data_IF_850916871666
#
_entry.id   IF_850916871666
#
_cell.length_a   1.000
_cell.length_b   1.000
_cell.length_c   1.000
_cell.angle_alpha   90.00
_cell.angle_beta   90.00
_cell.angle_gamma   90.00
#
_symmetry.space_group_name_H-M   'P 1'
#
loop_
_entity.id
_entity.type
_entity.pdbx_description
1 polymer ?
#
# COMPACT_ATOMS: atom_id res chain seq x y z
N UNK A 1 -9.19 -39.59 0.16
CA UNK A 1 -8.71 -39.78 -1.16
C UNK A 1 -7.25 -39.23 -1.08
N UNK A 2 -6.15 -39.63 -2.23
CA UNK A 2 -4.71 -39.35 -2.67
C UNK A 2 -4.74 -38.33 -3.70
N UNK A 3 -4.51 -37.30 -3.95
CA UNK A 3 -4.31 -36.53 -5.03
C UNK A 3 -2.69 -36.13 -5.34
N UNK A 4 -2.87 -36.53 -6.78
CA UNK A 4 -1.27 -36.40 -7.14
C UNK A 4 -1.42 -35.73 -8.50
N UNK A 5 0.22 -35.29 -8.51
CA UNK A 5 0.48 -34.16 -9.77
C UNK A 5 1.40 -34.75 -11.05
N UNK A 6 1.53 -35.10 -12.14
CA UNK A 6 2.19 -35.54 -12.49
C UNK A 6 2.86 -34.28 -13.42
N UNK A 7 4.20 -34.69 -13.33
CA UNK A 7 4.61 -33.81 -14.45
C UNK A 7 5.32 -33.96 -15.60
N UNK A 8 5.36 -33.48 -16.47
CA UNK A 8 5.65 -33.82 -18.02
C UNK A 8 7.20 -33.77 -18.20
N UNK A 9 7.87 -32.97 -17.46
CA UNK A 9 9.21 -33.47 -17.92
C UNK A 9 10.35 -34.00 -16.20
N UNK A 10 10.88 -34.55 -15.89
CA UNK A 10 11.99 -34.49 -14.70
C UNK A 10 11.93 -33.61 -14.20
N UNK A 11 12.81 -32.75 -15.04
CA UNK A 11 13.69 -31.49 -13.94
C UNK A 11 12.91 -30.69 -13.55
N UNK A 12 11.34 -30.68 -14.74
CA UNK A 12 10.39 -29.35 -13.28
C UNK A 12 9.94 -30.11 -12.21
N UNK A 13 10.00 -31.34 -11.87
CA UNK A 13 10.20 -31.90 -10.51
C UNK A 13 10.99 -31.77 -9.60
N UNK A 14 12.22 -31.59 -10.06
CA UNK A 14 13.31 -31.43 -9.09
C UNK A 14 13.41 -29.90 -9.09
N UNK A 15 13.14 -28.92 -10.30
CA UNK A 15 12.64 -27.38 -10.04
C UNK A 15 11.90 -26.94 -8.80
N UNK A 16 10.65 -27.79 -8.81
CA UNK A 16 9.67 -27.41 -7.78
C UNK A 16 9.95 -28.02 -6.45
N UNK A 17 10.57 -29.01 -6.04
CA UNK A 17 11.41 -29.70 -5.04
C UNK A 17 12.50 -28.70 -4.49
N UNK A 18 13.03 -27.89 -5.72
CA UNK A 18 14.01 -26.56 -5.11
C UNK A 18 13.86 -25.20 -5.20
N UNK A 19 12.20 -25.70 -4.99
CA UNK A 19 11.43 -24.10 -5.09
C UNK A 19 12.28 -23.24 -5.92
N UNK A 20 12.52 -23.63 -7.25
CA UNK A 20 13.00 -22.63 -8.61
C UNK A 20 11.39 -22.20 -9.09
N UNK A 21 10.89 -23.13 -9.42
CA UNK A 21 9.11 -22.87 -10.12
C UNK A 21 8.40 -23.91 -8.70
N UNK A 22 7.55 -23.10 -8.30
CA UNK A 22 6.21 -23.18 -7.54
C UNK A 22 5.00 -23.61 -8.22
N UNK A 23 4.52 -24.38 -8.00
CA UNK A 23 3.16 -24.66 -8.27
C UNK A 23 1.64 -22.89 -7.90
N UNK A 24 1.06 -22.86 -8.73
CA UNK A 24 -0.03 -21.97 -8.28
C UNK A 24 -0.62 -22.18 -7.36
N UNK A 25 -0.85 -21.20 -6.47
CA UNK A 25 -1.87 -21.45 -5.05
C UNK A 25 -2.78 -22.04 -4.98
N UNK A 26 -3.62 -22.18 -6.07
CA UNK A 26 -4.68 -22.20 -6.45
C UNK A 26 -5.11 -24.28 -6.28
N UNK A 27 -3.68 -24.79 -6.80
CA UNK A 27 -3.60 -26.14 -7.35
C UNK A 27 -3.14 -26.26 -5.71
N UNK A 28 -2.22 -25.89 -4.95
CA UNK A 28 -1.59 -26.60 -4.14
C UNK A 28 -2.78 -26.26 -3.24
N UNK A 29 -3.78 -25.35 -2.96
CA UNK A 29 -4.89 -25.38 -1.85
C UNK A 29 -5.96 -27.02 -2.23
N UNK A 30 -6.01 -27.16 -3.70
CA UNK A 30 -6.70 -28.23 -4.15
C UNK A 30 -6.05 -29.63 -3.86
N UNK A 31 -4.55 -29.62 -3.63
CA UNK A 31 -3.76 -30.63 -3.37
C UNK A 31 -3.81 -31.18 -1.96
N UNK A 32 -3.62 -29.66 -1.39
CA UNK A 32 -4.08 -29.77 0.40
C UNK A 32 -5.28 -30.14 0.39
N UNK A 33 -6.37 -30.38 0.17
CA UNK A 33 -7.87 -30.40 0.17
C UNK A 33 -8.15 -29.82 0.79
N UNK A 34 -7.75 -28.31 1.12
CA UNK A 34 -8.53 -26.98 1.10
C UNK A 34 -9.50 -26.55 0.11
N UNK A 35 -9.55 -26.71 -0.81
CA UNK A 35 -10.45 -26.91 -2.48
C UNK A 35 -11.42 -27.83 -2.12
N UNK A 36 -12.05 -28.27 -2.39
CA UNK A 36 -13.20 -29.30 -3.32
C UNK A 36 -12.72 -29.51 -4.46
N UNK A 37 -13.34 -28.37 -5.47
CA UNK A 37 -13.21 -28.71 -6.76
C UNK A 37 -11.54 -27.94 -7.04
N UNK A 38 -11.12 -28.62 -8.26
CA UNK A 38 -9.83 -28.10 -9.23
C UNK A 38 -9.83 -26.60 -9.64
N UNK A 39 -9.20 -25.64 -9.83
CA UNK A 39 -9.16 -24.54 -10.16
C UNK A 39 -9.09 -25.30 -11.76
N UNK A 40 -9.49 -23.91 -12.42
CA UNK A 40 -10.03 -23.83 -14.00
C UNK A 40 -8.99 -23.26 -14.82
N UNK A 41 -8.65 -23.36 -15.93
CA UNK A 41 -7.71 -22.69 -16.51
C UNK A 41 -7.73 -21.43 -16.96
N UNK A 42 -9.00 -20.65 -17.15
CA UNK A 42 -9.45 -19.26 -16.80
C UNK A 42 -9.35 -18.78 -15.47
N UNK A 43 -9.27 -19.24 -14.32
CA UNK A 43 -9.02 -18.89 -13.13
C UNK A 43 -7.13 -18.78 -12.87
N UNK A 44 -6.54 -19.27 -13.71
CA UNK A 44 -5.09 -19.37 -13.20
C UNK A 44 -4.56 -18.20 -14.33
N UNK A 45 -5.40 -18.02 -15.37
CA UNK A 45 -5.06 -16.70 -16.44
C UNK A 45 -5.27 -15.43 -15.99
N UNK A 46 -6.56 -15.47 -15.50
CA UNK A 46 -7.12 -14.30 -14.56
C UNK A 46 -6.06 -13.75 -13.42
N UNK A 47 -5.95 -15.20 -12.76
CA UNK A 47 -4.21 -14.78 -11.70
C UNK A 47 -3.01 -13.89 -12.16
N UNK A 48 -2.86 -14.63 -13.19
CA UNK A 48 -1.65 -14.43 -13.93
C UNK A 48 -1.62 -12.66 -14.03
N UNK A 49 -2.71 -12.61 -15.35
CA UNK A 49 -3.27 -11.01 -15.63
C UNK A 49 -3.44 -9.59 -14.04
N UNK A 50 -3.64 -10.71 -13.33
CA UNK A 50 -4.16 -9.74 -11.81
C UNK A 50 -2.53 -9.66 -11.34
N UNK A 51 -1.94 -10.68 -10.89
CA UNK A 51 -0.61 -10.71 -10.77
C UNK A 51 0.54 -9.62 -11.62
N UNK A 52 0.10 -9.63 -12.85
CA UNK A 52 1.48 -8.11 -13.72
C UNK A 52 0.70 -6.95 -13.53
N UNK A 53 -0.46 -7.02 -13.26
CA UNK A 53 -1.35 -5.16 -12.82
C UNK A 53 -0.65 -4.85 -11.51
N UNK A 54 -0.89 -6.05 -10.89
CA UNK A 54 -0.44 -5.76 -9.00
C UNK A 54 1.19 -5.05 -9.45
N UNK A 55 2.03 -5.86 -9.88
CA UNK A 55 3.29 -5.61 -9.96
C UNK A 55 3.19 -4.38 -11.12
N UNK A 56 2.70 -3.93 -11.75
CA UNK A 56 3.12 -3.28 -12.29
C UNK A 56 2.39 -1.54 -11.70
N UNK A 57 1.59 -1.74 -10.82
CA UNK A 57 1.16 -0.60 -10.14
C UNK A 57 1.97 -0.56 -8.99
N UNK A 58 2.41 -1.48 -8.27
CA UNK A 58 3.55 -1.26 -7.07
C UNK A 58 5.12 -0.61 -7.65
N UNK A 59 5.26 -1.26 -8.84
CA UNK A 59 6.52 -0.55 -9.76
C UNK A 59 6.18 1.01 -9.67
N UNK A 60 4.81 1.76 -9.96
CA UNK A 60 4.63 3.29 -10.07
C UNK A 60 4.47 3.61 -8.49
N UNK A 61 4.15 2.87 -7.93
CA UNK A 61 4.49 3.10 -6.04
C UNK A 61 5.85 3.80 -5.88
N UNK A 62 6.36 2.82 -5.97
CA UNK A 62 8.13 2.92 -5.70
C UNK A 62 9.08 3.98 -6.42
N UNK A 63 8.56 3.77 -7.99
CA UNK A 63 8.78 5.08 -8.49
C UNK A 63 8.62 6.27 -7.91
N UNK A 64 7.12 6.68 -7.07
CA UNK A 64 6.64 7.40 -6.81
C UNK A 64 7.94 8.25 -5.47
N UNK A 65 7.59 6.86 -4.45
CA UNK A 65 7.85 6.84 -3.64
C UNK A 65 9.32 7.33 -3.61
N UNK A 66 10.29 6.71 -4.55
CA UNK A 66 11.60 7.33 -4.38
C UNK A 66 12.11 8.54 -4.60
N UNK A 67 11.20 9.15 -5.47
CA UNK A 67 11.09 10.46 -5.72
C UNK A 67 10.54 11.58 -5.32
N UNK A 68 9.90 11.07 -3.95
CA UNK A 68 9.66 11.92 -2.74
C UNK A 68 10.52 11.92 -1.81
N UNK A 69 11.41 10.87 -1.21
CA UNK A 69 12.15 10.56 -0.60
C UNK A 69 13.66 11.54 -1.17
N UNK A 70 13.87 11.14 -2.37
CA UNK A 70 15.57 12.13 -3.14
C UNK A 70 14.62 14.09 -2.75
N UNK A 71 13.48 14.00 -3.11
CA UNK A 71 13.19 15.24 -2.64
C UNK A 71 13.00 15.96 -0.76
N UNK A 72 12.65 15.05 -0.05
CA UNK A 72 12.56 15.43 1.02
C UNK A 72 14.12 15.17 1.62
N UNK A 73 15.14 14.20 1.22
CA UNK A 73 16.26 14.56 1.44
C UNK A 73 17.23 15.63 0.68
N UNK A 74 16.67 16.16 -0.30
CA UNK A 74 17.27 17.80 -0.40
C UNK A 74 16.91 18.56 0.69
N UNK A 75 15.67 18.80 0.52
CA UNK A 75 15.34 20.08 1.49
C UNK A 75 16.26 19.47 2.87
N UNK A 76 15.94 18.57 3.44
CA UNK A 76 16.86 17.94 4.49
C UNK A 76 18.06 18.68 4.04
N UNK A 77 18.59 18.51 3.70
CA UNK A 77 19.86 18.65 3.14
C UNK A 77 20.06 20.71 3.28
N UNK A 78 19.14 21.15 2.44
CA UNK A 78 18.79 22.81 2.49
C UNK A 78 18.93 22.70 3.54
N UNK A 79 17.78 22.47 4.66
CA UNK A 79 17.49 23.28 5.94
C UNK A 79 19.22 22.97 7.04
N UNK A 80 20.14 21.26 7.29
CA UNK A 80 20.84 21.71 7.56
C UNK A 80 21.87 22.21 7.19
N UNK A 81 22.02 23.06 5.91
CA UNK A 81 23.70 24.10 5.62
C UNK A 81 22.87 24.93 6.43
N UNK A 82 21.54 25.37 6.24
CA UNK A 82 21.17 27.24 6.41
C UNK A 82 21.43 27.16 8.42
N UNK A 83 21.00 25.58 8.78
CA UNK A 83 20.99 26.20 10.51
C UNK A 83 22.69 25.88 10.70
N UNK A 84 23.59 25.24 10.06
CA UNK A 84 25.15 25.50 10.06
C UNK A 84 25.19 27.06 9.78
N UNK A 85 25.12 27.68 8.83
CA UNK A 85 24.90 28.96 8.48
C UNK A 85 24.73 29.74 9.64
N UNK A 86 23.60 29.91 9.97
CA UNK A 86 22.67 30.59 10.98
C UNK A 86 23.61 30.20 12.18
N UNK A 87 23.92 29.02 12.70
CA UNK A 87 25.02 28.71 13.61
C UNK A 87 26.22 29.50 13.83
N UNK A 88 26.81 29.51 12.65
CA UNK A 88 28.03 30.00 12.80
C UNK A 88 27.85 31.73 13.25
N UNK A 89 27.01 32.03 12.20
CA UNK A 89 26.72 33.68 12.45
C UNK A 89 26.43 34.21 13.66
N UNK A 90 25.83 33.10 14.52
CA UNK A 90 24.83 33.74 15.83
C UNK A 90 26.10 33.03 16.99
N UNK A 91 27.36 32.81 16.63
CA UNK A 91 28.20 32.28 17.44
C UNK A 91 29.04 33.45 18.06
N UNK A 92 29.25 34.52 17.37
CA UNK A 92 30.16 35.98 17.09
C UNK A 92 29.16 36.93 19.00
N UNK A 93 27.87 36.05 19.17
CA UNK A 93 27.04 37.49 20.06
C UNK A 93 27.27 36.51 21.73
N UNK A 94 28.04 35.64 22.08
CA UNK A 94 27.97 35.34 23.61
C UNK A 94 29.68 34.89 24.25
N UNK A 95 30.16 35.51 24.06
CA UNK A 95 31.19 35.52 24.80
C UNK A 95 30.59 36.58 26.15
N UNK A 96 30.12 36.56 27.11
CA UNK A 96 29.83 36.90 27.94
C UNK A 96 30.56 36.34 28.79
N UNK A 97 31.20 36.53 30.03
CA UNK A 97 32.41 35.81 31.17
C UNK A 97 30.98 35.00 32.11
N UNK A 98 30.95 33.66 32.00
CA UNK A 98 30.14 33.00 33.30
C UNK A 98 30.87 33.70 34.23
N UNK A 99 30.32 34.80 34.93
CA UNK A 99 30.89 34.72 36.47
C UNK A 99 30.31 33.63 37.14
N UNK A 100 30.85 33.09 37.61
CA UNK A 100 30.14 31.57 38.49
C UNK A 100 30.04 32.32 39.91
N UNK A 101 28.48 32.56 40.12
CA UNK A 101 28.36 32.81 41.35
C UNK A 101 27.79 31.28 42.08
N UNK A 102 28.80 31.05 43.09
CA UNK A 102 28.77 30.07 43.88
C UNK A 102 27.25 29.30 44.05
N UNK A 103 26.43 28.39 43.54
CA UNK A 103 25.59 27.77 43.88
C UNK A 103 25.53 27.40 45.73
N UNK A 104 24.48 27.77 46.61
CA UNK A 104 24.37 26.97 47.64
C UNK A 104 23.90 25.65 48.19
N UNK A 105 24.32 25.01 48.22
CA UNK A 105 24.66 23.52 48.18
C UNK A 105 23.26 23.27 49.01
N UNK A 106 22.04 22.50 48.79
CA UNK A 106 20.83 22.27 49.22
C UNK A 106 21.10 20.68 49.58
N UNK A 107 21.81 20.26 51.03
CA UNK A 107 21.81 19.73 51.71
C UNK A 107 20.73 18.29 51.38
N UNK A 108 21.77 17.09 51.47
CA UNK A 108 21.22 15.62 51.59
C UNK A 108 19.95 15.62 52.11
N UNK A 109 18.73 15.18 52.04
CA UNK A 109 17.38 14.22 52.51
C UNK A 109 16.31 13.76 51.47
N UNK A 110 16.74 12.27 50.78
CA UNK A 110 16.08 11.27 51.80
C UNK A 110 15.43 11.05 51.03
N UNK A 111 14.70 9.91 50.92
CA UNK A 111 13.30 8.92 50.70
C UNK A 111 13.29 8.31 48.96
N UNK A 112 13.76 7.34 49.43
CA UNK A 112 13.42 6.07 48.76
C UNK A 112 11.62 6.02 48.64
N UNK A 113 11.27 5.75 46.96
CA UNK A 113 10.55 4.78 47.44
C UNK A 113 10.73 3.83 46.00
N UNK A 114 11.13 2.83 46.08
CA UNK A 114 10.75 1.66 45.45
C UNK A 114 9.95 1.70 43.97
N UNK A 115 10.35 2.27 42.78
CA UNK A 115 9.73 2.37 41.88
C UNK A 115 9.63 0.81 41.07
N UNK A 116 8.40 0.48 41.47
CA UNK A 116 7.81 -0.81 41.34
C UNK A 116 7.47 -0.64 39.85
N UNK A 117 8.16 -1.01 38.61
CA UNK A 117 8.24 -1.19 37.16
C UNK A 117 6.94 -2.12 37.18
N UNK A 118 5.60 -1.42 37.18
CA UNK A 118 3.88 -2.16 36.02
C UNK A 118 5.05 -2.40 34.53
N UNK A 119 5.10 -3.58 34.19
CA UNK A 119 5.23 -3.80 32.72
C UNK A 119 4.34 -2.82 31.72
N UNK A 120 4.32 -2.57 30.63
CA UNK A 120 3.82 -1.76 29.92
C UNK A 120 1.95 -2.65 29.50
N UNK A 121 1.53 -2.10 30.46
CA UNK A 121 -0.09 -2.70 29.47
C UNK A 121 0.13 -2.62 28.07
N UNK A 122 0.01 -4.00 27.50
CA UNK A 122 -0.42 -4.26 26.20
C UNK A 122 -1.90 -3.63 26.16
N UNK A 123 -1.92 -2.81 25.82
CA UNK A 123 -3.71 -2.31 24.94
C UNK A 123 -3.67 -3.23 24.13
N UNK A 124 -4.28 -4.19 24.33
CA UNK A 124 -4.57 -5.58 23.01
C UNK A 124 -6.22 -4.45 22.97
N UNK A 125 -5.92 -4.13 21.47
CA UNK A 125 -7.15 -3.66 21.11
C UNK A 125 -8.14 -4.50 20.96
N UNK A 126 -8.75 -4.77 22.10
CA UNK A 126 -10.42 -5.55 22.54
C UNK A 126 -11.31 -3.96 22.45
N UNK A 127 -11.17 -3.50 20.65
CA UNK A 127 -12.08 -2.40 20.54
C UNK A 127 -13.73 -3.22 20.10
N UNK A 128 -14.44 -2.76 20.90
CA UNK A 128 -15.84 -3.71 20.45
C UNK A 128 -16.73 -2.88 19.26
N UNK A 129 -16.33 -3.93 18.20
CA UNK A 129 -16.66 -3.75 16.73
C UNK A 129 -18.29 -3.01 17.10
N UNK A 130 -18.52 -1.79 17.44
CA UNK A 130 -20.21 -1.09 17.28
C UNK A 130 -20.41 -1.41 15.43
N UNK A 131 -21.86 -1.79 15.62
CA UNK A 131 -22.49 -2.52 14.45
C UNK A 131 -22.72 -0.91 13.53
N UNK A 132 -21.84 -0.19 12.81
CA UNK A 132 -22.51 0.53 11.95
C UNK A 132 -23.88 0.09 11.68
N UNK A 133 -24.88 0.47 11.07
CA UNK A 133 -25.75 0.19 10.32
C UNK A 133 -25.40 0.05 8.65
N UNK A 134 -25.70 -1.03 8.49
CA UNK A 134 -25.36 -1.26 7.00
C UNK A 134 -26.74 -0.21 5.86
N UNK A 135 -25.64 1.07 5.96
CA UNK A 135 -26.30 1.56 4.25
C UNK A 135 -26.08 0.59 3.27
N UNK A 136 -27.48 -0.04 2.74
CA UNK A 136 -27.52 -0.67 1.25
C UNK A 136 -26.49 0.08 0.38
N UNK A 137 -25.50 -1.00 -0.08
CA UNK A 137 -24.63 -0.23 -1.23
C UNK A 137 -25.27 -0.29 -2.05
N UNK A 138 -25.90 0.69 -2.87
CA UNK A 138 -26.44 0.91 -4.07
C UNK A 138 -25.37 0.68 -5.19
N UNK A 139 -25.30 -0.45 -5.93
CA UNK A 139 -24.87 -0.37 -7.16
C UNK A 139 -25.69 0.66 -8.39
N UNK A 140 -24.81 1.47 -9.39
CA UNK A 140 -24.98 1.76 -10.00
C UNK A 140 -25.91 1.42 -11.20
N UNK A 141 -26.88 2.12 -11.36
CA UNK A 141 -27.81 1.23 -12.87
C UNK A 141 -27.32 1.19 -13.82
N UNK A 142 -26.62 -0.09 -14.12
CA UNK A 142 -25.89 -0.84 -15.42
C UNK A 142 -26.94 -0.47 -16.57
N UNK A 143 -27.24 0.94 -17.06
CA UNK A 143 -27.55 0.87 -18.70
C UNK A 143 -27.54 -0.20 -19.70
N UNK A 144 -28.81 -0.84 -19.65
CA UNK A 144 -28.67 -1.95 -20.89
C UNK A 144 -30.06 -0.96 -22.01
N UNK A 145 -28.87 -0.63 -22.35
CA UNK A 145 -29.53 -0.19 -23.76
C UNK A 145 -29.07 -0.64 -24.93
N UNK A 146 -30.22 -1.78 -24.83
CA UNK A 146 -30.67 -2.89 -26.23
C UNK A 146 -31.19 -1.94 -27.25
N UNK A 147 -30.67 -1.77 -28.27
CA UNK A 147 -31.63 -1.53 -29.69
C UNK A 147 -30.24 -1.38 -30.18
N UNK A 148 -29.86 -2.45 -31.63
CA UNK A 148 -30.45 -2.49 -32.84
C UNK A 148 -30.59 -3.60 -33.76
N UNK A 149 -31.94 -3.90 -33.97
CA UNK A 149 -32.40 -4.18 -35.38
C UNK A 149 -31.18 -5.46 -36.62
N UNK A 150 -32.11 -6.42 -36.36
CA UNK A 150 -31.28 -7.44 -37.96
C UNK A 150 -31.21 -6.79 -39.48
N UNK A 151 -30.23 -6.94 -40.24
CA UNK A 151 -30.40 -7.38 -41.33
C UNK A 151 -29.18 -7.89 -41.79
N UNK A 152 -30.03 -8.54 -42.47
CA UNK A 152 -29.39 -10.16 -43.43
C UNK A 152 -27.93 -9.58 -44.01
N UNK A 153 -27.06 -10.80 -44.73
CA UNK A 153 -26.49 -11.88 -45.96
C UNK A 153 -25.08 -10.87 -46.26
N UNK A 154 -24.22 -11.85 -46.62
CA UNK A 154 -23.24 -12.09 -47.76
C UNK A 154 -22.29 -11.76 -47.68
N UNK A 155 -20.72 -12.58 -48.18
CA UNK A 155 -19.36 -12.38 -47.42
C UNK A 155 -19.30 -11.72 -49.57
N UNK A 156 -18.00 -11.32 -49.13
CA UNK A 156 -16.86 -11.20 -50.32
C UNK A 156 -16.54 -9.84 -50.96
N UNK A 157 -14.93 -10.03 -50.80
CA UNK A 157 -14.39 -9.11 -51.07
C UNK A 157 -13.77 -8.10 -50.10
N UNK A 158 -12.03 -8.45 -50.68
CA UNK A 158 -10.78 -7.77 -49.70
C UNK A 158 -11.00 -6.29 -50.11
N UNK A 159 -10.58 -5.39 -49.18
CA UNK A 159 -9.76 -4.03 -49.29
C UNK A 159 -9.01 -3.80 -48.45
N UNK A 160 -7.66 -3.72 -48.63
CA UNK A 160 -6.95 -2.88 -47.15
C UNK A 160 -7.04 -1.73 -47.57
N UNK A 161 -7.70 -1.41 -46.11
CA UNK A 161 -7.64 0.13 -45.90
C UNK A 161 -6.62 0.61 -44.61
N UNK A 162 -5.24 0.64 -44.65
CA UNK A 162 -4.64 1.22 -43.47
C UNK A 162 -4.79 2.29 -42.51
N UNK A 163 -5.87 2.31 -41.66
CA UNK A 163 -6.42 3.53 -40.70
C UNK A 163 -5.23 3.50 -39.71
N UNK A 164 -4.60 4.64 -39.40
CA UNK A 164 -4.13 4.64 -38.03
C UNK A 164 -4.97 5.37 -37.14
N UNK A 165 -6.07 4.72 -36.29
CA UNK A 165 -6.35 5.09 -35.31
C UNK A 165 -5.55 5.21 -33.99
N UNK A 166 -5.46 6.57 -33.57
CA UNK A 166 -5.00 7.27 -32.74
C UNK A 166 -6.13 6.93 -31.03
N UNK A 167 -5.83 5.97 -30.59
CA UNK A 167 -6.67 5.76 -29.26
C UNK A 167 -5.42 6.48 -28.16
N UNK A 168 -6.23 7.93 -28.13
CA UNK A 168 -6.40 8.61 -27.18
C UNK A 168 -7.73 8.93 -26.53
N UNK A 169 -7.78 7.74 -25.18
CA UNK A 169 -8.36 8.48 -24.09
C UNK A 169 -8.26 7.81 -22.77
N UNK A 170 -7.64 8.10 -21.56
CA UNK A 170 -7.67 7.66 -20.73
C UNK A 170 -9.22 8.22 -19.77
N UNK A 171 -9.82 6.83 -19.22
CA UNK A 171 -11.47 7.55 -18.88
C UNK A 171 -10.95 7.11 -16.88
N UNK A 172 -9.79 7.80 -16.50
CA UNK A 172 -9.53 7.99 -15.22
C UNK A 172 -10.18 9.44 -15.01
N UNK A 173 -11.16 9.88 -15.37
CA UNK A 173 -11.99 11.01 -14.40
C UNK A 173 -11.86 11.61 -13.10
N UNK A 174 -10.85 12.07 -12.99
CA UNK A 174 -10.05 13.31 -11.86
C UNK A 174 -11.66 13.31 -11.10
N UNK A 175 -11.81 12.43 -9.56
CA UNK A 175 -12.91 13.16 -8.23
C UNK A 175 -11.96 14.74 -7.93
N UNK A 176 -13.14 15.57 -7.62
CA UNK A 176 -12.91 16.63 -6.92
C UNK A 176 -12.07 16.52 -5.61
N UNK A 177 -10.62 16.76 -5.57
CA UNK A 177 -10.00 17.35 -4.52
C UNK A 177 -10.57 17.47 -3.27
N UNK A 178 -11.83 17.33 -2.26
CA UNK A 178 -12.13 17.54 -1.59
C UNK A 178 -10.92 17.07 -0.01
N UNK A 179 -10.06 18.21 0.03
CA UNK A 179 -9.56 18.31 1.25
C UNK A 179 -10.28 18.40 2.29
N UNK A 180 -10.81 17.09 2.83
CA UNK A 180 -10.96 17.00 4.23
C UNK A 180 -10.14 17.01 5.53
N UNK A 181 -10.11 17.90 5.77
CA UNK A 181 -9.36 18.50 7.40
C UNK A 181 -9.95 17.99 7.95
N UNK A 182 -8.80 16.76 8.60
CA UNK A 182 -9.32 16.20 9.69
C UNK A 182 -8.79 16.58 10.67
N UNK A 183 -9.41 17.28 11.48
CA UNK A 183 -9.94 18.31 13.00
C UNK A 183 -10.39 17.19 13.86
N UNK A 184 -9.40 17.07 14.64
CA UNK A 184 -9.80 15.72 15.82
C UNK A 184 -10.59 16.94 16.72
N UNK A 185 -11.99 16.61 16.58
CA UNK A 185 -13.11 17.54 18.11
C UNK A 185 -12.87 17.35 19.25
N UNK A 186 -12.06 17.85 20.08
CA UNK A 186 -12.24 17.72 21.60
C UNK A 186 -13.75 17.68 21.97
N UNK A 187 -13.79 16.29 22.58
CA UNK A 187 -14.98 16.58 23.57
C UNK A 187 -14.86 16.70 24.78
N UNK A 188 -15.31 17.78 25.08
CA UNK A 188 -15.16 18.34 26.92
C UNK A 188 -16.32 17.27 27.39
N UNK A 189 -15.60 16.72 28.45
CA UNK A 189 -16.07 15.60 29.43
C UNK A 189 -17.17 17.05 30.33
N UNK A 190 -18.00 16.55 30.82
CA UNK A 190 -18.64 17.71 32.37
C UNK A 190 -19.10 16.49 33.04
#
# INVERSE_FOLDING_TARGET
MKRTVQYSEADDMWKYIGGSKRLPIQWSAWLTHTRLQPPTLQELEADIARRQRVLANAALIDARDRAEVEEKSRIRQEDTHLAIEQAAAGWSRQTTPIIEQPRPVPELSGVEPAAHVQPPAFLTPSSPRKSKSKKPFSLPPLDTSTDNTAASSTPAQAEFHSTLQTVTSSPWKSAPSETETWAPKARSRG
#
